data_IF_050048822408
#
_entry.id   IF_050048822408
#
_cell.length_a   1.000
_cell.length_b   1.000
_cell.length_c   1.000
_cell.angle_alpha   90.00
_cell.angle_beta   90.00
_cell.angle_gamma   90.00
#
_symmetry.space_group_name_H-M   'P 1'
#
loop_
_entity.id
_entity.type
_entity.pdbx_description
1 polymer ?
#
# COMPACT_ATOMS: atom_id res chain seq x y z
N UNK A 1 27.97 -10.73 -31.43
CA UNK A 1 28.76 -9.87 -31.40
C UNK A 1 28.58 -8.91 -30.28
N UNK A 2 28.95 -8.98 -29.24
CA UNK A 2 29.37 -8.33 -28.14
C UNK A 2 28.46 -6.66 -27.92
N UNK A 3 27.36 -6.28 -26.90
CA UNK A 3 26.59 -5.08 -27.24
C UNK A 3 27.72 -4.10 -26.99
N UNK A 4 28.63 -3.54 -26.74
CA UNK A 4 30.00 -2.33 -26.32
C UNK A 4 30.42 -3.02 -27.84
N UNK A 5 30.44 -3.52 -28.52
CA UNK A 5 31.19 -3.33 -30.14
C UNK A 5 30.11 -2.76 -30.82
N UNK A 6 28.95 -3.33 -30.49
CA UNK A 6 28.03 -2.45 -31.17
C UNK A 6 27.77 -1.15 -31.34
N UNK A 7 28.13 -0.14 -29.95
CA UNK A 7 28.22 1.30 -29.74
C UNK A 7 29.24 2.19 -29.94
N UNK A 8 30.22 1.00 -29.87
CA UNK A 8 31.53 1.65 -30.58
C UNK A 8 31.39 1.90 -31.97
N UNK A 9 31.02 1.25 -32.65
CA UNK A 9 30.63 0.81 -34.13
C UNK A 9 29.58 2.59 -34.76
N UNK A 10 28.68 2.34 -33.89
CA UNK A 10 27.73 3.08 -33.84
C UNK A 10 28.54 4.98 -33.81
N UNK A 11 28.64 4.97 -32.84
CA UNK A 11 30.12 6.27 -32.39
C UNK A 11 30.62 6.53 -33.21
N UNK A 12 31.62 5.66 -33.82
CA UNK A 12 32.68 6.09 -35.07
C UNK A 12 31.63 6.10 -36.26
N UNK A 13 31.22 5.71 -36.45
CA UNK A 13 30.30 6.59 -37.84
C UNK A 13 29.18 7.57 -37.14
N UNK A 14 28.84 7.97 -36.34
CA UNK A 14 28.57 9.30 -36.20
C UNK A 14 29.25 10.42 -36.02
N UNK A 15 30.39 10.21 -35.90
CA UNK A 15 31.91 10.84 -36.03
C UNK A 15 32.40 11.15 -37.00
N UNK A 16 32.12 10.28 -38.14
CA UNK A 16 32.80 9.99 -39.26
C UNK A 16 31.86 10.92 -40.43
N UNK A 17 30.41 10.53 -40.09
CA UNK A 17 29.50 11.32 -40.85
C UNK A 17 29.82 13.33 -40.23
N UNK A 18 29.85 13.54 -39.15
CA UNK A 18 30.09 14.91 -38.48
C UNK A 18 31.14 15.52 -39.28
N UNK A 19 32.24 14.74 -39.62
CA UNK A 19 33.65 15.08 -39.71
C UNK A 19 33.41 15.13 -41.14
N UNK A 20 32.91 14.42 -42.35
CA UNK A 20 32.69 14.35 -43.29
C UNK A 20 31.93 15.65 -43.94
N UNK A 21 30.66 16.48 -43.08
CA UNK A 21 29.79 17.32 -43.24
C UNK A 21 30.93 18.55 -43.31
N UNK A 22 31.43 18.44 -42.16
CA UNK A 22 32.20 19.58 -41.87
C UNK A 22 33.00 20.11 -42.88
N UNK A 23 34.25 18.66 -43.18
CA UNK A 23 34.69 19.02 -44.71
C UNK A 23 33.80 19.48 -46.03
N UNK A 24 32.65 18.83 -46.42
CA UNK A 24 31.97 19.08 -47.01
C UNK A 24 31.71 20.76 -47.44
N UNK A 25 31.40 21.04 -45.83
CA UNK A 25 30.70 22.69 -46.01
C UNK A 25 31.81 23.63 -46.40
N UNK A 26 32.77 23.30 -45.90
CA UNK A 26 34.08 24.08 -46.28
C UNK A 26 34.43 24.10 -47.94
N UNK A 27 34.39 23.19 -48.30
CA UNK A 27 34.10 22.73 -49.88
C UNK A 27 33.20 23.03 -51.10
N UNK A 28 32.20 23.69 -49.90
CA UNK A 28 30.64 24.65 -50.81
C UNK A 28 30.68 26.11 -50.80
N UNK A 29 31.63 26.71 -51.08
CA UNK A 29 31.23 28.22 -51.00
C UNK A 29 30.82 28.63 -52.62
N UNK A 30 30.65 27.52 -53.45
CA UNK A 30 30.42 27.75 -54.75
C UNK A 30 28.85 27.74 -55.43
N UNK A 31 28.15 27.38 -54.06
CA UNK A 31 26.51 26.67 -54.48
C UNK A 31 25.26 27.51 -54.28
N UNK A 32 24.16 27.45 -54.69
CA UNK A 32 23.30 28.44 -54.34
C UNK A 32 22.81 28.46 -52.68
N UNK A 33 21.80 29.40 -52.39
CA UNK A 33 21.72 29.45 -51.06
C UNK A 33 20.87 28.54 -50.86
N UNK A 34 19.83 27.87 -51.35
CA UNK A 34 18.77 27.12 -51.35
C UNK A 34 19.64 25.67 -50.83
N UNK A 35 21.01 25.22 -51.21
CA UNK A 35 20.87 23.76 -51.12
C UNK A 35 21.76 23.81 -49.52
N UNK A 36 21.92 25.17 -49.52
CA UNK A 36 22.72 25.04 -47.96
C UNK A 36 21.56 24.68 -46.79
N UNK A 37 21.04 25.57 -46.98
CA UNK A 37 19.50 25.42 -45.75
C UNK A 37 19.01 24.02 -46.00
N UNK A 38 18.83 23.15 -46.77
CA UNK A 38 18.70 21.79 -47.10
C UNK A 38 19.78 20.93 -46.22
N UNK A 39 20.60 20.97 -46.19
CA UNK A 39 21.66 19.97 -45.91
C UNK A 39 21.83 20.59 -44.18
N UNK A 40 21.53 21.91 -44.03
CA UNK A 40 21.58 21.93 -42.40
C UNK A 40 20.29 21.48 -41.56
N UNK A 41 19.35 21.79 -42.72
CA UNK A 41 17.88 20.87 -42.23
C UNK A 41 17.99 19.37 -41.93
N UNK A 42 18.82 19.16 -42.87
CA UNK A 42 19.06 17.31 -42.81
C UNK A 42 19.93 17.12 -42.10
N UNK A 43 20.85 17.52 -41.61
CA UNK A 43 21.76 17.27 -40.66
C UNK A 43 21.05 17.62 -38.84
N UNK A 44 20.11 18.67 -38.79
CA UNK A 44 19.95 18.61 -37.56
C UNK A 44 18.70 17.78 -37.56
N UNK A 45 18.11 17.07 -38.56
CA UNK A 45 17.26 15.94 -38.15
C UNK A 45 18.19 14.56 -37.70
N UNK A 46 18.76 14.30 -38.40
CA UNK A 46 19.90 13.57 -38.25
C UNK A 46 20.19 13.55 -36.56
N UNK A 47 21.08 14.41 -36.31
CA UNK A 47 21.38 14.85 -34.79
C UNK A 47 20.42 14.66 -34.31
N UNK A 48 19.01 14.82 -34.29
CA UNK A 48 17.86 14.63 -33.35
C UNK A 48 17.39 13.09 -33.74
N UNK A 49 17.73 12.60 -34.40
CA UNK A 49 17.07 11.25 -34.41
C UNK A 49 18.34 10.14 -33.42
N UNK A 50 19.43 10.79 -33.36
CA UNK A 50 20.97 10.03 -32.88
C UNK A 50 20.83 10.41 -31.45
N UNK A 51 20.37 11.61 -31.06
CA UNK A 51 19.92 12.01 -29.88
C UNK A 51 19.28 10.73 -29.07
N UNK A 52 17.68 10.86 -30.00
CA UNK A 52 16.66 10.13 -29.63
C UNK A 52 16.78 8.62 -29.17
N UNK A 53 17.54 7.96 -30.56
CA UNK A 53 18.09 6.94 -30.39
C UNK A 53 18.70 6.26 -29.34
N UNK A 54 19.61 7.28 -28.74
CA UNK A 54 20.61 7.04 -27.68
C UNK A 54 19.67 6.97 -26.08
N UNK A 55 18.47 8.09 -26.52
CA UNK A 55 17.52 8.54 -25.18
C UNK A 55 16.86 6.73 -25.28
N UNK A 56 16.84 6.53 -25.91
CA UNK A 56 15.68 5.07 -25.82
C UNK A 56 16.37 4.29 -25.40
N UNK A 57 18.16 3.97 -26.19
CA UNK A 57 18.52 2.91 -25.47
C UNK A 57 18.87 3.10 -23.89
N UNK A 58 19.70 4.39 -23.37
CA UNK A 58 19.83 4.57 -21.97
C UNK A 58 18.55 4.03 -21.43
N UNK A 59 17.46 4.71 -21.90
CA UNK A 59 15.79 3.96 -21.26
C UNK A 59 15.88 2.70 -21.01
N UNK A 60 16.53 1.39 -22.21
CA UNK A 60 15.86 0.30 -22.33
C UNK A 60 17.00 -0.50 -21.40
N UNK A 61 18.02 0.26 -21.20
CA UNK A 61 19.20 -0.69 -20.59
C UNK A 61 18.57 -0.41 -18.99
N UNK A 62 18.51 1.12 -18.59
CA UNK A 62 18.01 1.48 -17.29
C UNK A 62 16.75 0.19 -16.96
N UNK A 63 16.21 0.15 -17.44
CA UNK A 63 14.52 -0.88 -17.32
C UNK A 63 14.99 -2.23 -17.51
N UNK A 64 16.34 -2.54 -18.54
CA UNK A 64 16.41 -4.17 -18.37
C UNK A 64 17.57 -4.00 -16.67
N UNK A 65 17.81 -2.97 -16.41
CA UNK A 65 18.72 -3.25 -14.75
C UNK A 65 17.97 -3.69 -13.83
N UNK A 66 16.38 -2.50 -14.01
CA UNK A 66 15.55 -2.76 -13.10
C UNK A 66 14.94 -3.86 -13.27
N UNK A 67 14.28 -4.29 -13.76
CA UNK A 67 13.97 -5.87 -14.54
C UNK A 67 14.48 -6.76 -13.85
N UNK A 68 16.19 -6.68 -14.39
CA UNK A 68 16.96 -7.80 -13.31
C UNK A 68 16.93 -7.82 -11.88
N UNK A 69 17.27 -6.80 -11.02
CA UNK A 69 17.35 -6.32 -9.79
C UNK A 69 15.94 -6.95 -9.23
N UNK A 70 14.77 -6.83 -9.97
CA UNK A 70 13.07 -7.43 -9.43
C UNK A 70 13.62 -8.47 -9.44
N UNK A 71 14.28 -9.45 -10.41
CA UNK A 71 14.13 -10.75 -10.93
C UNK A 71 15.17 -11.43 -9.98
N UNK A 72 15.77 -10.88 -9.52
CA UNK A 72 17.38 -11.36 -8.55
C UNK A 72 16.60 -11.14 -6.79
N UNK A 73 15.66 -9.91 -6.97
CA UNK A 73 14.81 -9.97 -5.80
C UNK A 73 14.21 -10.88 -5.50
N UNK A 74 13.31 -11.27 -6.28
CA UNK A 74 12.22 -12.49 -6.35
C UNK A 74 12.48 -13.58 -6.05
N UNK A 75 14.13 -13.66 -6.68
CA UNK A 75 14.49 -15.06 -6.39
C UNK A 75 15.58 -15.53 -4.98
N UNK A 76 15.37 -14.35 -4.68
CA UNK A 76 16.24 -14.01 -3.12
C UNK A 76 15.38 -14.46 -2.03
N UNK A 77 14.29 -13.46 -2.06
CA UNK A 77 13.60 -13.57 -1.44
C UNK A 77 12.47 -14.69 -1.24
N UNK A 78 11.71 -15.20 -2.05
CA UNK A 78 10.78 -16.08 -2.42
C UNK A 78 11.75 -17.53 -2.17
N UNK A 79 13.00 -17.80 -1.82
CA UNK A 79 13.98 -18.59 -1.52
C UNK A 79 14.42 -18.43 0.08
N UNK A 80 14.06 -17.44 0.60
CA UNK A 80 14.73 -17.32 1.63
C UNK A 80 13.86 -17.09 3.21
N UNK A 81 12.69 -17.52 2.66
CA UNK A 81 11.85 -17.16 3.85
C UNK A 81 10.23 -17.86 3.75
N UNK A 82 10.61 -18.34 4.29
CA UNK A 82 9.22 -19.74 5.02
C UNK A 82 8.02 -18.78 5.08
N UNK A 83 7.58 -17.84 4.50
CA UNK A 83 5.95 -17.47 4.79
C UNK A 83 5.22 -18.32 4.59
N UNK A 84 4.24 -18.64 5.50
CA UNK A 84 3.33 -19.46 5.54
C UNK A 84 2.15 -19.32 4.96
N UNK A 85 1.26 -18.93 4.08
CA UNK A 85 -0.06 -18.49 3.57
C UNK A 85 -1.31 -19.94 3.66
N UNK A 86 -2.04 -18.93 4.84
CA UNK A 86 -3.26 -20.15 4.94
C UNK A 86 -4.16 -19.26 4.78
N UNK A 87 -5.78 -20.07 3.68
CA UNK A 87 -6.90 -19.66 3.35
C UNK A 87 -7.82 -20.52 4.71
N UNK A 88 -8.29 -19.32 5.15
CA UNK A 88 -9.07 -19.72 6.84
C UNK A 88 -10.50 -19.33 6.54
N UNK A 89 -11.49 -20.55 7.44
CA UNK A 89 -12.70 -19.94 7.54
C UNK A 89 -13.11 -18.88 8.29
N UNK A 90 -13.90 -18.37 8.63
CA UNK A 90 -14.58 -17.42 9.44
C UNK A 90 -14.33 -17.44 10.88
N UNK A 91 -14.45 -18.82 11.39
CA UNK A 91 -14.28 -19.75 12.33
C UNK A 91 -12.96 -19.40 13.03
N UNK A 92 -12.14 -20.37 12.25
CA UNK A 92 -10.58 -20.38 12.50
C UNK A 92 -10.21 -19.04 12.25
N UNK A 93 -10.49 -18.40 11.62
CA UNK A 93 -10.01 -16.52 11.54
C UNK A 93 -10.02 -16.00 12.75
N UNK A 94 -11.27 -15.84 13.30
CA UNK A 94 -11.40 -15.77 14.77
C UNK A 94 -10.50 -16.13 16.00
N UNK A 95 -10.81 -17.44 15.85
CA UNK A 95 -9.63 -18.16 17.07
C UNK A 95 -7.87 -17.55 16.98
N UNK A 96 -7.77 -17.74 15.20
CA UNK A 96 -6.14 -17.29 15.51
C UNK A 96 -6.22 -16.01 15.56
N UNK A 97 -6.79 -15.22 15.06
CA UNK A 97 -6.68 -13.79 15.81
C UNK A 97 -6.54 -13.35 17.11
N UNK A 98 -7.51 -13.95 18.27
CA UNK A 98 -7.46 -14.35 19.45
C UNK A 98 -6.31 -14.72 19.71
N UNK A 99 -5.73 -15.79 19.66
CA UNK A 99 -4.39 -16.31 19.85
C UNK A 99 -3.16 -15.30 19.83
N UNK A 100 -3.14 -14.93 18.30
CA UNK A 100 -1.99 -13.88 17.74
C UNK A 100 -2.13 -12.72 18.80
N UNK A 101 -3.39 -12.41 19.05
CA UNK A 101 -3.75 -11.17 20.00
C UNK A 101 -2.47 -11.40 21.27
N UNK A 102 -3.34 -12.66 21.94
CA UNK A 102 -2.75 -13.45 23.63
C UNK A 102 -1.09 -13.46 23.29
N UNK A 103 -0.11 -13.45 22.53
CA UNK A 103 0.90 -13.98 21.81
C UNK A 103 1.48 -12.34 21.51
N UNK A 104 0.93 -11.79 21.22
CA UNK A 104 1.59 -10.58 20.66
C UNK A 104 2.31 -9.54 22.07
N UNK A 105 3.48 -8.97 21.91
CA UNK A 105 4.32 -8.07 22.57
C UNK A 105 4.29 -6.83 22.65
N UNK A 106 4.06 -6.33 21.35
CA UNK A 106 4.72 -4.98 20.45
C UNK A 106 3.76 -4.25 20.36
N UNK A 107 2.68 -4.75 19.48
CA UNK A 107 1.86 -3.77 18.87
C UNK A 107 0.51 -5.31 18.36
N UNK A 108 -0.10 -4.42 18.13
CA UNK A 108 -1.72 -5.42 17.51
C UNK A 108 -2.39 -4.13 17.00
N UNK A 109 -2.49 -4.16 15.48
CA UNK A 109 -3.40 -2.91 14.96
C UNK A 109 -4.29 -3.85 13.94
N UNK A 110 -5.63 -2.95 14.37
CA UNK A 110 -6.63 -3.57 13.50
C UNK A 110 -7.42 -2.88 12.58
N UNK A 111 -8.12 -3.34 11.94
CA UNK A 111 -8.83 -2.63 10.88
C UNK A 111 -10.39 -3.82 10.98
N UNK A 112 -11.72 -2.76 11.68
CA UNK A 112 -12.93 -3.14 11.19
C UNK A 112 -13.95 -2.63 10.02
N UNK A 113 -13.55 -3.15 8.65
CA UNK A 113 -14.51 -2.15 7.87
C UNK A 113 -16.17 -3.00 7.67
N UNK A 114 -16.14 -3.98 8.44
CA UNK A 114 -17.81 -4.21 8.59
C UNK A 114 -18.78 -2.63 8.88
N UNK A 115 -20.23 -2.72 8.03
CA UNK A 115 -20.87 -1.76 8.39
C UNK A 115 -22.01 -1.89 9.43
N UNK A 116 -21.94 -3.32 10.05
CA UNK A 116 -22.63 -3.39 11.24
C UNK A 116 -22.02 -3.75 12.54
N UNK A 117 -22.06 -3.43 13.88
CA UNK A 117 -21.32 -4.12 14.67
C UNK A 117 -20.76 -5.05 15.21
N UNK A 118 -19.89 -6.25 16.19
CA UNK A 118 -19.91 -7.04 16.23
C UNK A 118 -21.07 -7.85 16.97
N UNK A 119 -21.87 -6.83 17.71
CA UNK A 119 -23.30 -7.44 18.54
C UNK A 119 -24.19 -8.43 17.70
N UNK A 120 -24.34 -8.04 16.50
CA UNK A 120 -24.72 -8.44 15.37
C UNK A 120 -24.51 -9.43 14.52
N UNK A 121 -23.75 -9.77 14.74
CA UNK A 121 -22.75 -11.07 14.21
C UNK A 121 -23.19 -12.49 14.66
N UNK A 122 -22.54 -13.65 14.14
CA UNK A 122 -22.58 -15.12 14.82
C UNK A 122 -22.21 -14.93 15.74
N UNK A 123 -22.31 -16.21 16.33
CA UNK A 123 -21.85 -15.97 18.19
C UNK A 123 -20.60 -16.07 18.44
N UNK A 124 -19.59 -17.17 17.31
CA UNK A 124 -17.92 -17.15 17.06
C UNK A 124 -17.80 -15.82 17.36
N UNK A 125 -17.68 -14.91 16.19
CA UNK A 125 -17.55 -13.22 16.15
C UNK A 125 -17.73 -12.65 17.57
N UNK A 126 -19.12 -12.87 18.04
CA UNK A 126 -19.26 -12.02 19.24
C UNK A 126 -18.49 -12.47 20.38
N UNK A 127 -18.53 -13.45 19.87
CA UNK A 127 -17.45 -14.07 21.28
C UNK A 127 -15.76 -13.34 21.22
N UNK A 128 -15.28 -13.42 20.03
CA UNK A 128 -14.26 -12.88 19.89
C UNK A 128 -14.19 -11.66 20.42
N UNK A 129 -15.12 -10.74 19.80
CA UNK A 129 -15.48 -9.32 19.96
C UNK A 129 -14.65 -9.37 21.58
N UNK A 130 -15.93 -9.72 22.16
CA UNK A 130 -15.85 -9.74 23.88
C UNK A 130 -14.29 -9.75 24.29
N UNK A 131 -14.04 -11.02 23.75
CA UNK A 131 -12.75 -11.50 24.09
C UNK A 131 -11.14 -10.46 24.08
N UNK A 132 -11.63 -10.18 22.89
CA UNK A 132 -10.09 -9.45 22.43
C UNK A 132 -10.32 -7.90 23.49
N UNK A 133 -11.43 -7.63 23.28
CA UNK A 133 -11.62 -5.85 24.58
C UNK A 133 -11.18 -5.90 25.87
N UNK A 134 -11.45 -7.28 26.23
CA UNK A 134 -10.43 -7.83 27.53
C UNK A 134 -9.05 -8.02 27.83
N UNK A 135 -8.75 -8.22 26.73
CA UNK A 135 -7.67 -9.15 26.63
C UNK A 135 -6.44 -7.35 26.26
N UNK A 136 -7.00 -6.53 25.67
CA UNK A 136 -6.62 -5.15 25.51
C UNK A 136 -6.33 -4.85 26.31
N UNK A 137 -6.68 -4.77 27.39
CA UNK A 137 -6.99 -3.78 28.53
C UNK A 137 -5.63 -4.53 29.57
N UNK A 138 -5.48 -5.90 29.65
CA UNK A 138 -4.50 -6.63 30.14
C UNK A 138 -3.36 -6.24 29.50
N UNK A 139 -2.89 -6.36 28.63
CA UNK A 139 -1.77 -6.00 27.83
C UNK A 139 -1.53 -4.56 27.82
N UNK A 140 -1.21 -4.05 28.49
CA UNK A 140 -0.72 -1.99 28.62
C UNK A 140 0.41 -1.78 28.23
N UNK A 141 1.68 -3.66 28.05
CA UNK A 141 2.58 -3.09 27.58
C UNK A 141 2.70 -3.22 25.93
N UNK A 142 1.84 -3.44 25.63
CA UNK A 142 1.40 -3.09 24.05
C UNK A 142 0.04 -2.81 23.41
N UNK A 143 0.79 -1.87 22.20
CA UNK A 143 0.27 -0.56 21.51
C UNK A 143 -0.81 -1.26 20.97
N UNK A 144 -2.00 -0.74 21.13
CA UNK A 144 -3.36 -1.45 20.69
C UNK A 144 -3.32 0.10 19.63
N UNK A 145 -3.66 -0.30 17.81
CA UNK A 145 -4.57 0.74 17.18
C UNK A 145 -5.64 -0.06 16.67
N UNK A 146 -6.45 0.42 16.19
CA UNK A 146 -8.00 0.03 15.63
C UNK A 146 -8.47 1.13 14.99
N UNK A 147 -8.82 0.76 13.44
CA UNK A 147 -9.11 2.00 12.71
C UNK A 147 -11.25 1.20 12.56
N UNK A 148 -12.14 2.05 12.94
CA UNK A 148 -13.25 1.13 12.27
C UNK A 148 -14.14 2.02 11.41
N UNK A 149 -14.83 1.52 10.42
CA UNK A 149 -15.81 1.68 9.74
C UNK A 149 -16.85 3.01 10.23
N UNK A 150 -17.02 4.00 9.91
CA UNK A 150 -17.77 4.79 10.38
C UNK A 150 -19.09 4.03 9.81
N UNK A 151 -20.42 4.01 10.37
CA UNK A 151 -21.63 3.86 9.79
C UNK A 151 -23.10 4.50 11.23
N UNK A 152 -24.00 4.51 10.59
CA UNK A 152 -25.16 4.53 11.89
C UNK A 152 -25.35 3.60 12.73
N UNK A 153 -25.09 1.87 12.00
CA UNK A 153 -25.11 0.75 12.92
C UNK A 153 -23.74 1.04 13.83
N UNK A 154 -22.90 1.13 13.48
CA UNK A 154 -21.65 0.90 14.26
C UNK A 154 -21.17 1.82 15.30
N UNK A 155 -22.20 3.41 15.06
CA UNK A 155 -21.85 4.54 15.80
C UNK A 155 -22.03 4.06 17.33
N UNK A 156 -22.85 3.45 18.02
CA UNK A 156 -23.38 3.23 19.17
C UNK A 156 -22.36 2.00 20.01
N UNK A 157 -21.69 1.25 18.85
CA UNK A 157 -20.41 0.58 19.30
C UNK A 157 -19.19 1.24 19.52
N UNK A 158 -19.20 2.26 18.28
CA UNK A 158 -17.92 3.01 19.01
C UNK A 158 -18.08 3.85 19.98
N UNK A 159 -19.33 4.61 20.31
CA UNK A 159 -19.14 5.11 21.63
C UNK A 159 -19.09 3.97 22.93
N UNK A 160 -19.33 2.97 22.71
CA UNK A 160 -18.95 2.01 23.83
C UNK A 160 -17.05 2.08 23.88
N UNK A 161 -16.54 1.49 22.50
CA UNK A 161 -15.23 1.41 22.46
C UNK A 161 -14.56 2.85 23.19
N UNK A 162 -14.87 4.11 23.33
CA UNK A 162 -14.57 4.94 23.49
C UNK A 162 -14.85 5.61 25.16
N UNK A 163 -16.11 5.21 25.75
CA UNK A 163 -16.09 4.98 27.38
C UNK A 163 -15.25 3.40 27.78
N UNK A 164 -14.95 2.49 27.10
CA UNK A 164 -14.10 1.19 27.16
C UNK A 164 -12.79 1.99 27.31
N UNK A 165 -12.13 2.32 27.07
CA UNK A 165 -10.67 2.49 26.12
C UNK A 165 -10.45 3.78 26.80
N UNK A 166 -11.20 4.95 27.38
CA UNK A 166 -10.91 6.65 27.72
C UNK A 166 -9.82 5.96 29.25
N UNK A 167 -8.84 6.48 29.18
CA UNK A 167 -7.81 6.48 29.77
C UNK A 167 -6.65 5.52 29.71
N UNK A 168 -7.20 4.97 28.48
CA UNK A 168 -6.12 3.27 28.82
C UNK A 168 -4.83 3.24 27.75
N UNK A 169 -3.71 4.34 28.44
CA UNK A 169 -2.32 4.73 27.71
C UNK A 169 -2.15 4.22 26.70
N UNK A 170 -2.43 2.91 26.13
CA UNK A 170 -2.03 2.04 24.87
C UNK A 170 -2.57 1.61 23.84
N UNK A 171 -4.15 2.27 24.31
CA UNK A 171 -4.86 1.73 22.69
C UNK A 171 -5.30 3.49 22.23
N UNK A 172 -5.63 3.13 20.84
CA UNK A 172 -6.02 4.25 20.39
C UNK A 172 -6.76 3.30 19.22
N UNK A 173 -7.75 4.80 18.85
CA UNK A 173 -8.72 4.54 18.13
C UNK A 173 -9.41 5.57 17.12
N UNK A 174 -9.20 5.02 15.74
CA UNK A 174 -9.41 6.30 14.57
C UNK A 174 -10.97 5.93 14.18
N UNK A 175 -11.36 6.44 13.31
CA UNK A 175 -12.89 6.58 12.42
C UNK A 175 -12.60 6.47 10.66
N UNK A 176 -12.85 5.60 10.24
CA UNK A 176 -12.56 5.77 8.98
C UNK A 176 -13.77 5.76 8.08
N UNK A 177 -14.28 6.93 7.32
CA UNK A 177 -15.02 7.51 6.33
C UNK A 177 -14.74 7.37 5.15
N UNK A 178 -16.01 6.15 4.49
CA UNK A 178 -15.90 6.03 2.97
C UNK A 178 -16.53 7.59 2.59
N UNK A 179 -15.87 7.58 1.54
CA UNK A 179 -16.54 8.68 0.51
C UNK A 179 -17.31 7.81 -0.73
N UNK A 180 -18.28 9.21 -1.07
CA UNK A 180 -19.08 8.43 -2.23
C UNK A 180 -18.76 8.24 -3.27
N UNK A 181 -18.60 6.52 -4.15
CA UNK A 181 -17.80 6.13 -5.12
C UNK A 181 -16.75 5.57 -4.46
N UNK A 182 -16.09 5.46 -3.40
CA UNK A 182 -14.79 4.81 -3.29
C UNK A 182 -14.84 3.16 -2.67
N UNK A 183 -14.02 2.89 -3.55
CA UNK A 183 -13.89 1.42 -3.24
C UNK A 183 -13.53 0.87 -1.68
N UNK A 184 -13.93 0.44 -1.06
CA UNK A 184 -13.89 0.04 0.08
C UNK A 184 -12.80 -0.86 0.49
N UNK A 185 -11.88 -0.06 1.71
CA UNK A 185 -10.64 -0.70 1.44
C UNK A 185 -9.96 -2.06 2.14
N UNK A 186 -8.94 -2.58 1.97
CA UNK A 186 -8.72 -3.83 2.20
C UNK A 186 -8.68 -4.33 3.99
N UNK A 187 -9.21 -5.01 4.47
CA UNK A 187 -9.40 -4.93 5.88
C UNK A 187 -7.98 -5.64 6.14
N UNK A 188 -7.29 -4.73 7.20
CA UNK A 188 -5.79 -5.70 7.52
C UNK A 188 -5.54 -5.58 8.92
N UNK A 189 -4.74 -6.67 9.25
CA UNK A 189 -4.56 -7.03 10.94
C UNK A 189 -3.12 -7.58 11.34
N UNK A 190 -2.38 -6.49 11.57
CA UNK A 190 -1.10 -6.96 11.99
C UNK A 190 -1.01 -7.14 13.61
N UNK A 191 -0.29 -8.31 13.78
CA UNK A 191 0.38 -8.51 15.17
C UNK A 191 1.90 -8.60 15.25
N UNK A 192 2.23 -7.71 15.82
CA UNK A 192 3.39 -7.39 16.03
C UNK A 192 4.37 -7.41 14.64
N UNK A 193 5.32 -8.54 14.23
CA UNK A 193 5.71 -7.96 12.94
C UNK A 193 5.75 -10.03 12.63
N UNK A 194 4.96 -10.78 13.03
CA UNK A 194 4.91 -12.17 12.76
C UNK A 194 3.51 -12.73 11.98
N UNK A 195 2.50 -12.14 12.48
CA UNK A 195 1.23 -12.42 11.72
C UNK A 195 0.28 -10.97 10.95
N UNK A 196 0.35 -11.26 9.45
CA UNK A 196 -0.95 -10.52 8.92
C UNK A 196 -2.01 -11.33 8.45
N UNK A 197 -3.28 -10.49 8.81
CA UNK A 197 -4.11 -11.08 8.41
C UNK A 197 -5.28 -10.10 7.63
N UNK A 198 -5.80 -10.57 6.41
CA UNK A 198 -6.74 -10.09 5.36
C UNK A 198 -7.71 -10.15 5.14
N UNK A 199 -8.55 -9.74 5.30
CA UNK A 199 -9.93 -10.19 5.68
C UNK A 199 -10.77 -9.34 5.13
N UNK A 200 -11.82 -10.22 4.08
CA UNK A 200 -12.88 -9.63 2.82
C UNK A 200 -13.64 -9.29 3.42
N UNK A 201 -14.35 -8.28 3.45
CA UNK A 201 -16.08 -7.75 4.18
C UNK A 201 -17.13 -8.05 3.68
N UNK A 202 -17.08 -9.79 2.62
CA UNK A 202 -18.28 -10.05 2.17
C UNK A 202 -18.23 -11.03 3.26
N UNK A 203 -19.66 -11.58 2.84
CA UNK A 203 -20.14 -12.51 4.05
C UNK A 203 -20.75 -13.84 2.84
N UNK A 204 -19.27 -15.02 3.25
CA UNK A 204 -19.81 -16.07 2.24
C UNK A 204 -20.56 -17.25 3.05
N UNK A 205 -21.27 -18.24 2.83
CA UNK A 205 -21.98 -19.01 2.89
C UNK A 205 -20.52 -19.93 4.09
N UNK A 206 -20.98 -20.32 5.39
CA UNK A 206 -20.53 -20.68 6.49
C UNK A 206 -19.58 -22.28 6.27
N UNK A 207 -18.14 -21.82 6.69
CA UNK A 207 -17.63 -23.31 6.12
C UNK A 207 -16.84 -22.82 4.72
N UNK A 208 -17.10 -21.77 4.21
CA UNK A 208 -16.12 -21.60 2.68
C UNK A 208 -15.41 -20.92 3.43
N UNK A 209 -13.63 -20.88 2.88
CA UNK A 209 -12.54 -20.09 3.27
C UNK A 209 -12.96 -18.66 2.35
N UNK A 210 -12.31 -17.66 3.35
CA UNK A 210 -12.23 -16.22 2.90
C UNK A 210 -11.76 -15.50 3.16
N UNK A 211 -10.73 -15.48 4.09
CA UNK A 211 -9.69 -14.74 4.49
C UNK A 211 -8.00 -15.49 4.61
N UNK A 212 -7.32 -14.73 4.68
CA UNK A 212 -5.83 -14.91 4.42
C UNK A 212 -5.08 -14.65 5.94
N UNK A 213 -4.29 -15.86 6.26
CA UNK A 213 -3.37 -15.45 7.43
C UNK A 213 -1.85 -15.69 6.53
N UNK A 214 -1.28 -14.76 6.34
CA UNK A 214 0.65 -14.78 6.63
C UNK A 214 1.09 -14.71 7.67
N UNK A 215 1.73 -16.07 8.06
CA UNK A 215 2.77 -16.40 8.78
C UNK A 215 4.36 -15.77 8.53
N UNK A 216 5.16 -15.73 9.99
CA UNK A 216 6.18 -15.30 9.08
C UNK A 216 6.32 -14.25 8.37
N UNK A 217 5.65 -13.25 7.77
CA UNK A 217 5.82 -12.34 7.00
C UNK A 217 7.13 -12.12 6.67
N UNK A 218 8.06 -12.00 5.44
CA UNK A 218 9.25 -11.37 5.45
C UNK A 218 9.10 -10.15 5.35
N UNK A 219 10.33 -9.41 6.02
CA UNK A 219 10.23 -7.87 6.38
C UNK A 219 9.68 -6.81 5.15
N UNK A 220 9.74 -7.13 3.93
CA UNK A 220 9.49 -6.26 2.97
C UNK A 220 7.67 -6.38 2.69
N UNK A 221 6.88 -7.63 3.33
CA UNK A 221 5.51 -7.95 3.79
C UNK A 221 5.11 -6.98 4.88
N UNK A 222 5.79 -7.02 5.52
CA UNK A 222 5.58 -6.05 7.39
C UNK A 222 5.65 -4.80 6.68
N UNK A 223 6.59 -4.44 6.05
CA UNK A 223 6.69 -2.80 5.58
C UNK A 223 5.87 -2.23 4.84
N UNK A 224 5.17 -3.12 3.50
CA UNK A 224 4.17 -2.95 3.08
C UNK A 224 2.85 -2.65 3.53
N UNK A 225 2.31 -3.93 4.49
CA UNK A 225 1.10 -3.66 5.05
C UNK A 225 1.22 -2.58 6.46
N UNK A 226 2.22 -2.03 6.80
CA UNK A 226 2.33 -1.40 7.63
C UNK A 226 2.23 0.09 7.32
N UNK A 227 3.15 0.50 5.82
CA UNK A 227 2.71 1.63 5.54
C UNK A 227 0.93 1.90 5.07
N UNK A 228 0.66 0.78 4.55
CA UNK A 228 -0.97 0.86 3.97
C UNK A 228 -1.38 1.13 5.36
N UNK A 229 -1.30 0.23 6.65
CA UNK A 229 -1.94 0.47 7.96
C UNK A 229 -2.28 1.91 7.76
N UNK A 230 -0.64 2.45 7.99
CA UNK A 230 -0.85 3.96 8.33
C UNK A 230 -1.53 5.07 7.28
N UNK A 231 -1.20 4.63 6.39
CA UNK A 231 -2.11 5.61 5.07
C UNK A 231 -3.46 5.46 5.91
N UNK A 232 -4.30 4.06 6.16
CA UNK A 232 -5.78 4.05 6.66
C UNK A 232 -5.85 5.18 7.64
N UNK A 233 -4.83 5.01 8.88
CA UNK A 233 -4.93 5.81 9.60
C UNK A 233 -4.58 7.07 9.58
N UNK A 234 -3.98 7.81 8.48
CA UNK A 234 -3.80 9.03 8.40
C UNK A 234 -4.88 9.63 7.75
N UNK A 235 -5.72 8.99 7.06
CA UNK A 235 -6.90 9.34 6.22
C UNK A 235 -8.27 9.35 7.22
N UNK A 236 -7.94 8.71 8.53
CA UNK A 236 -8.77 8.56 9.49
C UNK A 236 -9.14 9.58 10.57
N UNK A 237 -10.06 9.81 10.97
CA UNK A 237 -10.32 11.10 12.23
C UNK A 237 -10.36 10.17 13.30
N UNK A 238 -8.78 10.81 13.89
CA UNK A 238 -8.50 9.95 15.33
C UNK A 238 -9.42 10.27 15.92
N UNK A 239 -9.95 9.56 17.05
CA UNK A 239 -11.04 9.33 18.19
C UNK A 239 -10.40 9.48 19.87
N UNK A 240 -9.56 8.73 19.68
CA UNK A 240 -8.64 8.43 21.05
C UNK A 240 -7.34 8.27 20.40
N UNK A 241 -6.53 8.89 21.18
CA UNK A 241 -4.67 8.96 20.76
C UNK A 241 -4.74 8.44 22.06
N UNK A 242 -3.61 7.16 22.49
CA UNK A 242 -3.62 6.63 23.63
C UNK A 242 -3.89 6.79 25.20
N UNK A 243 -5.20 6.68 24.04
CA UNK A 243 -6.43 6.87 26.00
C UNK A 243 -6.69 8.01 25.98
N UNK A 244 -6.51 9.02 25.48
CA UNK A 244 -6.91 10.08 25.59
C UNK A 244 -7.78 10.68 24.56
N UNK A 245 -8.90 11.67 24.56
CA UNK A 245 -10.25 11.32 23.78
C UNK A 245 -9.69 13.09 23.13
N UNK A 246 -9.74 12.43 21.42
CA UNK A 246 -9.72 14.19 20.98
C UNK A 246 -11.07 14.83 20.73
N UNK A 247 -11.40 15.80 21.29
CA UNK A 247 -12.77 16.10 21.45
C UNK A 247 -12.91 16.80 20.50
N UNK A 248 -12.01 17.18 19.44
CA UNK A 248 -12.90 17.58 18.37
C UNK A 248 -13.33 16.98 17.04
N UNK A 249 -12.25 15.93 16.88
CA UNK A 249 -12.78 14.46 16.06
C UNK A 249 -13.88 13.91 16.71
N UNK A 250 -14.34 13.61 18.00
CA UNK A 250 -15.08 12.93 18.58
C UNK A 250 -16.81 13.90 18.74
N UNK A 251 -16.18 14.60 18.72
CA UNK A 251 -17.40 16.36 18.38
C UNK A 251 -18.40 15.87 16.64
N UNK A 252 -16.97 16.41 15.97
CA UNK A 252 -17.51 15.96 14.35
C UNK A 252 -17.89 14.55 14.21
N UNK A 253 -17.59 13.61 14.59
CA UNK A 253 -18.21 12.27 14.71
C UNK A 253 -19.65 11.91 15.11
N UNK A 254 -19.99 12.78 16.23
CA UNK A 254 -21.32 12.82 16.78
C UNK A 254 -22.52 13.68 15.89
N UNK A 255 -21.67 14.91 15.13
CA UNK A 255 -22.59 16.12 14.70
C UNK A 255 -23.10 15.04 13.12
N UNK A 256 -22.26 15.12 12.52
CA UNK A 256 -22.12 13.94 11.51
C UNK A 256 -23.41 12.56 11.29
N UNK A 257 -23.59 11.36 12.60
CA UNK A 257 -24.45 10.87 12.85
C UNK A 257 -25.85 11.41 13.17
N UNK A 258 -26.03 12.68 13.81
CA UNK A 258 -27.24 13.35 13.54
C UNK A 258 -27.66 14.04 12.72
N UNK A 259 -27.02 14.27 11.67
CA UNK A 259 -27.22 15.08 10.20
C UNK A 259 -27.67 13.55 9.23
N UNK A 260 -26.97 12.63 9.62
CA UNK A 260 -27.91 11.22 8.55
C UNK A 260 -28.75 10.88 9.08
N UNK A 261 -29.18 11.01 10.58
CA UNK A 261 -30.95 10.79 10.98
C UNK A 261 -31.67 11.75 10.31
N UNK A 262 -31.34 12.98 10.46
CA UNK A 262 -32.40 13.64 9.89
C UNK A 262 -32.39 13.78 8.46
N UNK A 263 -31.44 13.24 7.69
CA UNK A 263 -31.61 13.18 6.09
C UNK A 263 -33.01 11.77 5.76
N UNK A 264 -33.65 11.06 7.04
CA UNK A 264 -34.47 9.76 7.10
C UNK A 264 -35.67 9.75 7.07
#
# INVERSE_FOLDING_TARGET
MTKTKSLTFITIIGVLLLISVEVLSKFYHLFEEGLLIRIEIGLLALVILLVMNLVFHFSSIQAESIVEQVRAFEREYINSHEARIFLLTGSEMYNRIFQSSSIANNRIYTCYFHTHPPADSPKEKKDYFNNILQLEKKKISVLVRRIVLFSNFNFPWIRQLVELHNNFPNYSLSIFYIKRDDIKPLSVQLYDNSEIFLMYPITLQPGKQRDILIQSPPQLMIDLFSSYYQELWDSSDIIIDMGKINSHNYKKMINKHDQSESNK
#
